data_IF_323290566061
#
_entry.id   IF_323290566061
#
_cell.length_a   1.000
_cell.length_b   1.000
_cell.length_c   1.000
_cell.angle_alpha   90.00
_cell.angle_beta   90.00
_cell.angle_gamma   90.00
#
_symmetry.space_group_name_H-M   'P 1'
#
loop_
_entity.id
_entity.type
_entity.pdbx_description
1 polymer ?
#
# COMPACT_ATOMS: atom_id res chain seq x y z
N UNK A 1 5.89 14.13 -5.76
CA UNK A 1 5.04 13.89 -4.44
C UNK A 1 6.03 15.25 -3.81
N UNK A 2 7.05 15.04 -3.56
CA UNK A 2 7.76 16.37 -3.09
C UNK A 2 7.95 17.50 -3.99
N UNK A 3 8.01 17.55 -5.03
CA UNK A 3 7.85 18.89 -5.69
C UNK A 3 6.59 19.45 -5.94
N UNK A 4 5.32 18.66 -5.80
CA UNK A 4 3.77 19.25 -5.45
C UNK A 4 3.89 19.80 -4.23
N UNK A 5 4.15 19.47 -3.25
CA UNK A 5 4.75 20.16 -1.64
C UNK A 5 5.39 21.08 -1.50
N UNK A 6 5.88 21.58 -2.58
CA UNK A 6 6.91 22.86 -2.87
C UNK A 6 7.88 22.50 -1.82
N UNK A 7 8.53 21.21 -1.40
CA UNK A 7 9.92 20.70 -0.22
C UNK A 7 11.08 19.98 -0.85
N UNK A 8 10.84 20.03 -2.41
CA UNK A 8 11.98 18.91 -2.73
C UNK A 8 13.26 19.36 -2.34
N UNK A 9 13.63 20.65 -2.44
CA UNK A 9 15.05 21.02 -2.16
C UNK A 9 15.49 21.03 -0.74
N UNK A 10 14.62 20.62 0.23
CA UNK A 10 14.89 20.10 1.84
C UNK A 10 14.86 19.08 1.78
N UNK A 11 14.58 18.52 1.40
CA UNK A 11 14.51 17.11 1.53
C UNK A 11 14.83 15.59 0.65
N UNK A 12 15.14 16.33 -0.43
CA UNK A 12 15.97 15.15 -1.83
C UNK A 12 17.52 14.67 -1.49
N UNK A 13 18.26 15.55 -1.25
CA UNK A 13 19.66 15.47 -0.74
C UNK A 13 19.58 14.92 0.56
N UNK A 14 18.45 14.45 1.10
CA UNK A 14 18.59 13.73 2.40
C UNK A 14 17.82 12.72 2.50
N UNK A 15 16.91 12.14 1.40
CA UNK A 15 16.23 11.17 1.13
C UNK A 15 16.77 9.83 0.69
N UNK A 16 16.66 8.35 0.80
CA UNK A 16 17.17 7.28 0.47
C UNK A 16 16.23 6.41 -0.05
N UNK A 17 16.40 5.79 -1.36
CA UNK A 17 15.37 4.83 -1.59
C UNK A 17 15.52 3.68 -0.78
N UNK A 18 13.96 2.77 0.11
CA UNK A 18 14.53 1.63 0.79
C UNK A 18 14.59 0.53 -0.36
N UNK A 19 15.31 -0.52 -0.49
CA UNK A 19 15.38 -1.73 -1.47
C UNK A 19 15.33 -2.80 -0.86
N UNK A 20 15.36 -3.38 -2.01
CA UNK A 20 15.26 -5.43 -1.47
C UNK A 20 13.68 -5.81 -0.30
N UNK A 21 12.92 -5.00 -1.19
CA UNK A 21 11.61 -4.99 -0.43
C UNK A 21 10.82 -5.18 1.09
N UNK A 22 12.36 -4.43 1.89
CA UNK A 22 12.33 -3.71 3.16
C UNK A 22 11.15 -2.99 3.11
N UNK A 23 10.15 -2.92 4.43
CA UNK A 23 9.16 -2.31 4.72
C UNK A 23 9.56 -1.04 5.12
N UNK A 24 9.41 0.34 4.58
CA UNK A 24 10.21 1.53 4.78
C UNK A 24 9.61 1.97 6.72
N UNK A 25 8.22 1.41 6.85
CA UNK A 25 8.21 1.38 8.42
C UNK A 25 9.01 0.48 9.28
N UNK A 26 9.59 -0.33 8.84
CA UNK A 26 10.28 -1.17 9.76
C UNK A 26 11.72 -0.19 9.76
N UNK A 27 12.17 0.62 8.80
CA UNK A 27 13.40 1.45 8.79
C UNK A 27 13.08 2.13 9.90
N UNK A 28 11.82 3.17 9.81
CA UNK A 28 11.44 4.24 10.94
C UNK A 28 11.63 3.62 12.28
N UNK A 29 10.69 2.16 12.65
CA UNK A 29 10.83 1.55 13.77
C UNK A 29 12.05 1.67 14.09
N UNK A 30 13.23 1.42 13.86
CA UNK A 30 14.65 1.18 13.99
C UNK A 30 15.19 2.29 14.30
N UNK A 31 14.87 3.05 14.17
CA UNK A 31 15.40 4.68 14.16
C UNK A 31 16.42 5.41 12.85
N UNK A 32 16.13 4.42 12.16
CA UNK A 32 17.64 4.45 10.89
C UNK A 32 17.15 6.25 10.07
N UNK A 33 15.48 6.15 10.08
CA UNK A 33 15.22 7.92 9.70
C UNK A 33 13.87 7.67 10.04
N UNK A 34 13.86 9.07 10.09
CA UNK A 34 12.70 9.85 10.89
C UNK A 34 11.10 9.75 10.08
N UNK A 35 11.26 10.03 9.06
CA UNK A 35 9.69 10.10 7.95
C UNK A 35 10.42 8.96 6.79
N UNK A 36 9.29 8.58 6.59
CA UNK A 36 9.29 7.48 5.71
C UNK A 36 7.63 7.62 4.93
N UNK A 37 7.85 7.51 3.44
CA UNK A 37 6.72 7.13 2.56
C UNK A 37 6.18 5.70 2.22
N UNK A 38 5.16 5.07 2.07
CA UNK A 38 5.01 4.22 1.70
C UNK A 38 3.49 3.46 1.61
N UNK A 39 2.64 2.70 0.87
CA UNK A 39 1.59 2.04 0.74
C UNK A 39 0.93 2.31 2.03
N UNK A 40 -0.53 2.47 2.60
CA UNK A 40 -0.57 2.27 3.85
C UNK A 40 -0.86 0.46 4.15
N UNK A 41 -0.75 0.06 3.46
CA UNK A 41 -1.26 -1.82 3.20
C UNK A 41 -0.23 -1.70 4.01
N UNK A 42 0.98 -1.57 3.91
CA UNK A 42 2.39 -1.81 4.02
C UNK A 42 2.83 -1.45 5.27
N UNK A 43 2.37 -0.01 5.48
CA UNK A 43 2.29 0.68 7.34
C UNK A 43 1.79 -0.51 8.27
N UNK A 44 0.66 -0.35 8.41
CA UNK A 44 -0.57 -0.66 9.19
C UNK A 44 0.06 -2.21 9.89
N UNK A 45 0.89 -2.83 9.22
CA UNK A 45 1.26 -4.10 9.82
C UNK A 45 2.36 -4.19 10.31
N UNK A 46 2.92 -2.55 10.28
CA UNK A 46 4.72 -2.26 11.39
C UNK A 46 4.07 -1.75 12.78
N UNK A 47 4.16 -1.95 14.01
CA UNK A 47 4.23 -2.03 15.37
C UNK A 47 5.37 -0.75 15.26
N UNK A 48 5.28 0.30 16.40
CA UNK A 48 5.95 1.39 16.62
C UNK A 48 6.38 2.52 15.80
N UNK A 49 5.51 2.97 15.20
CA UNK A 49 5.70 4.28 14.21
C UNK A 49 4.17 4.55 14.25
N UNK A 50 4.08 6.23 14.03
CA UNK A 50 2.98 6.74 14.36
C UNK A 50 2.72 7.02 12.68
N UNK A 51 1.48 7.03 12.25
CA UNK A 51 0.70 7.37 10.61
C UNK A 51 0.02 8.84 10.88
N UNK A 52 0.81 9.32 9.83
CA UNK A 52 0.43 10.37 9.44
C UNK A 52 -0.21 10.15 7.78
N UNK A 53 -1.51 9.76 7.93
CA UNK A 53 -2.51 9.30 6.73
C UNK A 53 -3.85 9.72 6.46
N UNK A 54 -4.11 9.60 5.27
CA UNK A 54 -4.16 9.94 4.41
C UNK A 54 -3.30 11.29 4.03
N UNK A 55 -2.42 11.10 3.09
CA UNK A 55 -1.53 12.30 2.42
C UNK A 55 -2.77 13.57 1.70
N UNK A 56 -2.46 14.42 2.03
CA UNK A 56 -3.01 15.05 0.79
C UNK A 56 -3.54 14.59 -0.36
N UNK A 57 -4.93 14.84 -1.15
CA UNK A 57 -5.22 14.23 -2.65
C UNK A 57 -4.72 14.05 -3.71
N UNK A 58 -3.64 15.60 -3.64
CA UNK A 58 -2.61 15.96 -4.82
C UNK A 58 -1.78 15.25 -5.17
N UNK A 59 -1.47 14.67 -4.21
CA UNK A 59 0.36 14.32 -4.24
C UNK A 59 -0.27 12.51 -3.43
N UNK A 60 -1.05 11.82 -3.34
CA UNK A 60 -1.24 10.43 -3.44
C UNK A 60 -1.49 9.78 -4.70
N UNK A 61 -0.62 8.85 -4.83
CA UNK A 61 -0.48 7.79 -5.89
C UNK A 61 -1.00 6.74 -5.55
N UNK A 62 -2.72 6.86 -6.14
CA UNK A 62 -3.28 5.70 -5.73
C UNK A 62 -2.81 3.85 -6.22
N UNK A 63 -2.45 2.85 -6.01
CA UNK A 63 -2.26 1.76 -6.22
C UNK A 63 -3.81 0.65 -6.68
N UNK A 64 -3.82 0.38 -7.78
CA UNK A 64 -4.41 -0.36 -8.35
C UNK A 64 -3.98 -1.55 -8.01
N UNK A 65 -5.02 -2.73 -7.25
CA UNK A 65 -4.75 -4.29 -7.44
C UNK A 65 -5.82 -4.48 -7.98
N UNK A 66 -5.20 -5.93 -9.28
CA UNK A 66 -6.18 -6.44 -10.23
C UNK A 66 -6.01 -7.92 -9.67
N UNK A 67 -7.01 -8.74 -9.78
CA UNK A 67 -6.80 -10.24 -9.92
C UNK A 67 -7.12 -10.68 -11.56
N UNK A 68 -6.41 -11.65 -11.63
CA UNK A 68 -6.66 -12.36 -13.21
C UNK A 68 -6.55 -13.85 -13.24
N UNK A 69 -7.04 -14.69 -14.10
CA UNK A 69 -6.97 -16.04 -14.00
C UNK A 69 -5.83 -16.33 -15.47
N UNK A 70 -5.11 -17.23 -14.95
CA UNK A 70 -3.87 -17.54 -15.96
C UNK A 70 -4.66 -18.53 -17.57
N UNK A 71 -4.37 -18.25 -18.15
CA UNK A 71 -4.87 -19.05 -19.70
C UNK A 71 -4.85 -19.71 -19.46
N UNK A 72 -3.27 -20.47 -18.83
CA UNK A 72 -3.13 -22.28 -19.26
C UNK A 72 -3.88 -23.00 -17.84
N UNK A 73 -4.58 -22.49 -16.89
CA UNK A 73 -5.08 -22.97 -15.70
C UNK A 73 -5.58 -24.21 -15.69
N UNK A 74 -5.14 -25.48 -15.34
CA UNK A 74 -5.75 -26.69 -14.91
C UNK A 74 -7.22 -26.65 -14.56
N UNK A 75 -7.23 -25.52 -13.52
CA UNK A 75 -8.54 -25.58 -12.76
C UNK A 75 -9.15 -24.16 -12.65
N UNK A 76 -9.96 -23.73 -13.71
CA UNK A 76 -10.74 -22.43 -14.01
C UNK A 76 -11.82 -21.89 -12.84
N UNK A 77 -12.18 -23.17 -12.32
CA UNK A 77 -13.13 -22.87 -11.69
C UNK A 77 -12.65 -22.35 -10.40
N UNK A 78 -12.29 -22.84 -9.72
CA UNK A 78 -11.20 -22.79 -8.40
C UNK A 78 -10.97 -21.67 -8.43
N UNK A 79 -10.09 -20.89 -9.68
CA UNK A 79 -9.61 -19.62 -9.97
C UNK A 79 -10.41 -18.26 -9.74
N UNK A 80 -11.57 -18.57 -10.92
CA UNK A 80 -12.62 -17.95 -10.57
C UNK A 80 -13.34 -17.88 -9.63
N UNK A 81 -13.88 -18.68 -8.44
CA UNK A 81 -14.14 -18.85 -6.83
C UNK A 81 -13.65 -18.31 -6.08
N UNK A 82 -11.84 -18.05 -6.29
CA UNK A 82 -11.04 -17.39 -5.23
C UNK A 82 -11.44 -15.75 -5.55
N UNK A 83 -11.13 -15.28 -6.83
CA UNK A 83 -11.25 -14.23 -7.09
C UNK A 83 -12.90 -13.69 -6.83
N UNK A 84 -14.25 -14.22 -7.47
CA UNK A 84 -15.31 -13.86 -6.39
C UNK A 84 -14.96 -13.98 -5.01
N UNK A 85 -14.73 -14.10 -4.07
CA UNK A 85 -14.64 -14.87 -2.48
C UNK A 85 -13.93 -13.59 -2.21
N UNK A 86 -13.02 -13.11 -2.81
CA UNK A 86 -11.82 -11.74 -2.71
C UNK A 86 -12.95 -10.61 -2.87
N UNK A 87 -14.08 -10.54 -3.66
CA UNK A 87 -15.12 -9.67 -4.23
C UNK A 87 -15.87 -9.70 -3.28
N UNK A 88 -16.06 -10.65 -2.41
CA UNK A 88 -17.48 -10.76 -1.70
C UNK A 88 -17.49 -9.66 -0.12
N UNK A 89 -18.97 -9.38 0.06
CA UNK A 89 -18.87 -8.93 1.62
C UNK A 89 -18.27 -9.68 2.13
N UNK A 90 -18.32 -10.75 2.71
CA UNK A 90 -17.52 -11.58 3.53
C UNK A 90 -15.53 -11.79 3.45
N UNK A 91 -15.51 -11.19 2.68
CA UNK A 91 -13.68 -10.81 2.77
C UNK A 91 -13.63 -8.96 2.43
N UNK A 92 -14.28 -8.52 2.53
CA UNK A 92 -14.48 -6.85 2.63
C UNK A 92 -14.08 -6.25 3.67
N UNK A 93 -14.12 -6.62 5.05
CA UNK A 93 -13.48 -6.64 6.36
C UNK A 93 -12.33 -6.85 6.56
N UNK A 94 -11.65 -8.06 6.15
CA UNK A 94 -9.99 -8.19 5.77
C UNK A 94 -9.32 -7.16 4.89
N UNK A 95 -9.66 -6.91 3.56
CA UNK A 95 -9.82 -6.27 2.63
C UNK A 95 -9.27 -4.45 3.16
N UNK A 96 -10.28 -3.80 4.00
CA UNK A 96 -10.73 -2.41 4.80
C UNK A 96 -9.47 -2.63 5.89
N UNK A 97 -9.24 -3.43 6.66
CA UNK A 97 -8.18 -3.72 7.63
C UNK A 97 -6.96 -4.11 7.66
N UNK A 98 -6.48 -4.05 6.05
CA UNK A 98 -5.13 -4.53 5.37
C UNK A 98 -5.16 -3.46 5.03
N UNK A 99 -5.67 -2.07 4.94
CA UNK A 99 -5.48 -0.57 4.74
C UNK A 99 -5.69 -0.43 3.02
N UNK A 100 -6.22 -1.33 2.59
CA UNK A 100 -6.69 -1.52 1.40
C UNK A 100 -8.43 -0.57 0.65
N UNK A 101 -8.24 -0.51 -0.22
CA UNK A 101 -10.16 0.31 -0.16
C UNK A 101 -10.57 -0.52 -1.39
N UNK A 102 -11.86 -1.01 -0.94
CA UNK A 102 -12.80 -1.78 -2.32
C UNK A 102 -12.61 -0.73 -3.41
N UNK A 103 -12.91 -1.15 -4.64
CA UNK A 103 -12.95 -0.66 -6.10
C UNK A 103 -14.36 0.23 -5.64
N UNK A 104 -15.55 -0.20 -5.67
CA UNK A 104 -17.18 -0.23 -5.54
C UNK A 104 -17.72 1.14 -4.58
N UNK A 105 -16.03 1.31 -3.51
CA UNK A 105 -16.52 2.30 -2.84
C UNK A 105 -16.27 3.97 -3.27
N UNK A 106 -15.69 4.40 -4.62
CA UNK A 106 -15.17 5.12 -4.90
C UNK A 106 -16.24 5.69 -5.95
#
# INVERSE_FOLDING_TARGET
>A
MFQCLGIADQVVSKSRRIEGGERVGAVVARGEAEIGFQQISELLPVPGIDHVTPLPPEVQKASVFSAGVAVHTRDSDAAHALIRFLASPEAARAITNSGLEPIGNR
#
